data_IF_698647777527
#
_entry.id   IF_698647777527
#
_cell.length_a   1.000
_cell.length_b   1.000
_cell.length_c   1.000
_cell.angle_alpha   90.00
_cell.angle_beta   90.00
_cell.angle_gamma   90.00
#
_symmetry.space_group_name_H-M   'P 1'
#
loop_
_entity.id
_entity.type
_entity.pdbx_description
1 polymer ?
#
# COMPACT_ATOMS: atom_id res chain seq x y z
N UNK A 1 -10.92 -7.89 15.21
CA UNK A 1 -12.76 -7.68 14.95
C UNK A 1 -12.62 -7.67 13.22
N UNK A 2 -13.40 -8.10 12.31
CA UNK A 2 -13.25 -8.43 11.06
C UNK A 2 -13.97 -7.32 10.60
N UNK A 3 -13.50 -6.23 9.45
CA UNK A 3 -13.66 -4.81 9.03
C UNK A 3 -14.67 -5.17 7.97
N UNK A 4 -16.07 -4.45 8.08
CA UNK A 4 -16.65 -4.63 7.38
C UNK A 4 -16.65 -4.32 5.86
N UNK A 5 -16.79 -5.41 5.04
CA UNK A 5 -16.69 -5.34 3.29
C UNK A 5 -17.42 -4.39 2.84
N UNK A 6 -16.85 -3.32 2.22
CA UNK A 6 -17.72 -1.92 1.81
C UNK A 6 -17.98 -2.31 0.02
N UNK A 7 -19.34 -2.05 -0.20
CA UNK A 7 -19.84 -2.62 -1.78
C UNK A 7 -19.59 -1.24 -1.86
N UNK A 8 -19.30 0.23 -1.82
CA UNK A 8 -19.02 1.46 -2.58
C UNK A 8 -17.84 1.38 -3.10
N UNK A 9 -17.52 2.28 -3.51
CA UNK A 9 -15.88 2.55 -4.16
C UNK A 9 -15.29 3.24 -2.87
N UNK A 10 -14.35 2.79 -2.63
CA UNK A 10 -13.63 3.32 -1.95
C UNK A 10 -11.96 4.37 -2.31
N UNK A 11 -11.74 5.49 -1.30
CA UNK A 11 -10.80 6.11 -2.08
C UNK A 11 -9.72 6.17 -0.81
N UNK A 12 -8.45 6.47 -1.38
CA UNK A 12 -7.47 6.28 -0.10
C UNK A 12 -6.51 7.35 -0.93
N UNK A 13 -5.67 8.31 -0.37
CA UNK A 13 -4.39 9.21 -0.97
C UNK A 13 -3.33 8.79 -0.37
N UNK A 14 -2.22 8.31 -0.66
CA UNK A 14 -0.96 7.22 -1.02
C UNK A 14 0.08 8.39 -1.19
N UNK A 15 0.91 7.94 -0.43
CA UNK A 15 2.51 8.86 -0.87
C UNK A 15 3.46 7.70 -1.44
N UNK A 16 3.92 8.52 -2.81
CA UNK A 16 4.84 7.57 -2.98
C UNK A 16 6.42 6.92 -1.98
N UNK A 17 6.48 5.48 -2.04
CA UNK A 17 7.97 5.61 -1.09
C UNK A 17 8.83 5.25 -2.34
N UNK A 18 9.92 5.82 -1.54
CA UNK A 18 11.55 5.48 -2.20
C UNK A 18 11.64 3.81 -2.76
N UNK A 19 11.39 3.88 -4.10
CA UNK A 19 11.90 3.14 -4.36
C UNK A 19 13.31 2.10 -4.26
N UNK A 20 14.54 2.72 -4.14
CA UNK A 20 15.66 1.96 -4.00
C UNK A 20 15.36 1.56 -2.03
N UNK A 21 15.05 2.46 -1.82
CA UNK A 21 14.21 1.96 0.13
C UNK A 21 13.74 0.70 -0.10
N UNK A 22 12.74 0.83 -0.81
CA UNK A 22 11.51 -0.23 -0.89
C UNK A 22 12.10 -1.23 -1.91
N UNK A 23 13.18 -1.87 -2.67
CA UNK A 23 14.40 -2.49 -2.89
C UNK A 23 14.66 -3.23 -1.80
N UNK A 24 15.73 -2.47 -1.22
CA UNK A 24 15.88 -2.90 0.13
C UNK A 24 15.03 -4.31 0.74
N UNK A 25 13.93 -3.80 0.67
CA UNK A 25 12.85 -4.81 1.96
C UNK A 25 12.12 -5.78 0.84
N UNK A 26 12.08 -5.70 -0.16
CA UNK A 26 10.76 -6.29 -0.86
C UNK A 26 11.45 -6.36 -2.18
N UNK A 27 12.01 -8.00 -2.61
CA UNK A 27 12.42 -8.15 -4.23
C UNK A 27 11.15 -7.89 -5.23
N UNK A 28 11.56 -6.53 -5.83
CA UNK A 28 11.14 -5.69 -6.96
C UNK A 28 10.98 -5.71 -8.18
N UNK A 29 10.33 -5.85 -8.95
CA UNK A 29 10.54 -6.20 -10.39
C UNK A 29 10.04 -4.46 -11.18
N UNK A 30 11.12 -3.89 -12.41
CA UNK A 30 10.60 -2.73 -12.75
C UNK A 30 9.62 -2.15 -12.73
N UNK A 31 8.61 -2.59 -13.06
CA UNK A 31 7.62 -3.04 -12.97
C UNK A 31 6.58 -2.55 -11.84
N UNK A 32 7.22 -2.23 -10.51
CA UNK A 32 6.73 -2.16 -9.29
C UNK A 32 7.14 -0.95 -8.64
N UNK A 33 6.14 -1.09 -7.83
CA UNK A 33 6.29 0.84 -6.69
C UNK A 33 6.03 0.25 -5.74
N UNK A 34 6.76 1.41 -4.38
CA UNK A 34 6.09 1.36 -3.22
C UNK A 34 5.45 2.64 -2.60
N UNK A 35 4.15 2.26 -1.91
CA UNK A 35 3.35 3.09 -1.31
C UNK A 35 3.39 3.20 -0.28
N UNK A 36 3.67 4.44 0.75
CA UNK A 36 3.67 4.58 2.56
C UNK A 36 2.18 4.56 2.70
N UNK A 37 1.90 3.97 3.42
CA UNK A 37 0.45 3.89 4.28
C UNK A 37 1.00 3.98 5.80
N UNK A 38 0.25 4.67 7.02
CA UNK A 38 0.14 4.67 8.23
C UNK A 38 0.21 2.78 8.39
N UNK A 39 1.17 2.46 9.28
CA UNK A 39 0.53 1.19 9.70
C UNK A 39 -0.80 0.94 10.13
N UNK A 40 -1.65 0.40 9.79
CA UNK A 40 -3.11 0.09 10.36
C UNK A 40 -3.79 0.75 8.92
N UNK A 41 -3.54 1.55 8.31
CA UNK A 41 -4.23 2.16 7.22
C UNK A 41 -3.95 1.38 5.78
N UNK A 42 -4.39 0.95 4.69
CA UNK A 42 -4.51 0.36 3.63
C UNK A 42 -5.90 -0.05 2.89
N UNK A 43 -5.91 -0.42 1.70
CA UNK A 43 -6.40 -0.83 0.88
C UNK A 43 -6.75 -2.72 1.42
N UNK A 44 -6.01 -3.52 2.17
CA UNK A 44 -6.43 -4.77 1.97
C UNK A 44 -5.93 -5.06 3.51
N UNK A 45 -7.24 -5.70 4.00
CA UNK A 45 -7.26 -6.15 5.03
C UNK A 45 -7.25 -8.04 4.90
#
# INVERSE_FOLDING_TARGET
ASTPLSNKLQKIDLLIYDQEKCKDEFDLTEGEICTFTKYGEGACN
#
